data_IF_397650903384
#
_entry.id   IF_397650903384
#
_cell.length_a   1.000
_cell.length_b   1.000
_cell.length_c   1.000
_cell.angle_alpha   90.00
_cell.angle_beta   90.00
_cell.angle_gamma   90.00
#
_symmetry.space_group_name_H-M   'P 1'
#
loop_
_entity.id
_entity.type
_entity.pdbx_description
1 polymer ?
#
# COMPACT_ATOMS: atom_id res chain seq x y z
N UNK A 1 -19.89 3.29 22.19
CA UNK A 1 -19.34 2.88 20.70
C UNK A 1 -20.49 2.55 20.24
N UNK A 2 -20.82 2.57 18.72
CA UNK A 2 -22.24 1.87 18.10
C UNK A 2 -21.82 0.43 17.51
N UNK A 3 -23.12 -0.08 17.22
CA UNK A 3 -23.05 -1.33 16.71
C UNK A 3 -22.24 -1.31 14.98
N UNK A 4 -23.16 -0.15 14.77
CA UNK A 4 -23.03 0.43 12.83
C UNK A 4 -21.56 0.24 12.99
N UNK A 5 -20.73 1.42 13.73
CA UNK A 5 -19.07 1.77 13.24
C UNK A 5 -18.43 0.43 12.93
N UNK A 6 -19.03 -0.74 13.83
CA UNK A 6 -18.26 -1.69 13.76
C UNK A 6 -18.21 -2.79 12.70
N UNK A 7 -19.82 -2.64 12.44
CA UNK A 7 -19.64 -3.13 10.77
C UNK A 7 -19.23 -2.75 9.82
N UNK A 8 -18.87 -0.99 10.28
CA UNK A 8 -18.69 -0.51 8.57
C UNK A 8 -16.89 -0.99 9.11
N UNK A 9 -16.77 -1.14 10.01
CA UNK A 9 -14.71 -1.42 10.34
C UNK A 9 -14.87 -3.06 9.54
N UNK A 10 -15.57 -3.94 9.51
CA UNK A 10 -15.15 -5.27 9.57
C UNK A 10 -15.47 -5.03 7.85
N UNK A 11 -16.60 -3.92 7.53
CA UNK A 11 -16.84 -4.06 6.10
C UNK A 11 -15.45 -3.29 4.43
N UNK A 12 -14.98 -2.61 5.51
CA UNK A 12 -13.55 -1.77 5.23
C UNK A 12 -12.15 -2.63 5.40
N UNK A 13 -12.22 -3.94 6.60
CA UNK A 13 -11.53 -4.76 6.48
C UNK A 13 -11.62 -5.71 5.49
N UNK A 14 -13.22 -6.23 5.42
CA UNK A 14 -13.14 -7.11 4.03
C UNK A 14 -12.63 -6.37 2.30
N UNK A 15 -13.34 -5.10 2.36
CA UNK A 15 -12.96 -4.71 1.48
C UNK A 15 -10.90 -4.10 1.43
N UNK A 16 -10.57 -3.83 2.25
CA UNK A 16 -9.27 -4.31 1.98
C UNK A 16 -8.44 -5.35 1.99
N UNK A 17 -8.91 -6.62 2.90
CA UNK A 17 -8.40 -8.24 2.30
C UNK A 17 -8.67 -8.16 0.45
N UNK A 18 -9.98 -7.59 0.18
CA UNK A 18 -10.16 -8.32 -1.64
C UNK A 18 -9.57 -7.18 -2.15
N UNK A 19 -8.90 -6.04 -2.14
CA UNK A 19 -7.92 -5.00 -2.68
C UNK A 19 -6.37 -5.53 -2.73
N UNK A 20 -5.75 -6.32 -2.16
CA UNK A 20 -4.52 -7.04 -1.54
C UNK A 20 -4.64 -8.44 -2.36
N UNK A 21 -5.96 -9.13 -2.57
CA UNK A 21 -6.07 -9.97 -3.04
C UNK A 21 -5.83 -9.74 -4.27
N UNK A 22 -6.55 -8.79 -5.01
CA UNK A 22 -6.81 -8.60 -6.34
C UNK A 22 -5.65 -7.84 -6.94
N UNK A 23 -4.37 -7.49 -6.33
CA UNK A 23 -3.23 -7.31 -6.49
C UNK A 23 -2.65 -8.59 -6.80
N UNK A 24 -2.16 -9.38 -5.88
CA UNK A 24 -1.61 -10.93 -6.00
C UNK A 24 -1.83 -11.01 -7.56
N UNK A 25 -3.26 -10.99 -7.88
CA UNK A 25 -3.67 -11.87 -9.34
C UNK A 25 -3.14 -10.88 -10.27
N UNK A 26 -2.29 -9.50 -10.09
CA UNK A 26 -1.90 -8.50 -11.35
C UNK A 26 -0.59 -8.55 -11.34
N UNK A 27 0.05 -8.78 -10.13
CA UNK A 27 1.71 -7.78 -9.70
C UNK A 27 2.43 -9.23 -10.23
N UNK A 28 3.10 -7.98 -10.92
CA UNK A 28 4.69 -9.01 -11.49
C UNK A 28 4.98 -9.39 -10.49
N UNK A 29 5.32 -10.98 -10.65
CA UNK A 29 5.94 -12.23 -9.71
C UNK A 29 7.45 -12.33 -9.94
N UNK A 30 8.78 -12.57 -9.49
CA UNK A 30 9.67 -13.14 -10.04
C UNK A 30 9.78 -14.78 -9.47
N UNK A 31 9.59 -15.18 -10.52
CA UNK A 31 10.03 -16.64 -10.11
C UNK A 31 11.01 -16.98 -9.27
N UNK A 32 10.91 -18.30 -8.11
CA UNK A 32 12.17 -18.45 -7.02
C UNK A 32 13.23 -19.31 -7.93
N UNK A 33 14.23 -19.16 -8.19
CA UNK A 33 15.80 -19.16 -8.96
C UNK A 33 15.15 -21.04 -9.12
N UNK A 34 14.75 -22.04 -8.32
CA UNK A 34 14.60 -23.62 -8.05
C UNK A 34 13.79 -24.01 -9.57
N UNK A 35 13.21 -22.81 -9.98
CA UNK A 35 12.12 -22.95 -11.36
C UNK A 35 13.33 -22.35 -12.60
N UNK A 36 14.62 -21.81 -12.49
CA UNK A 36 15.20 -21.60 -13.81
C UNK A 36 15.79 -22.05 -14.45
N UNK A 37 16.28 -23.87 -14.02
CA UNK A 37 15.89 -24.40 -15.21
C UNK A 37 15.19 -25.76 -15.65
N UNK A 38 13.99 -24.87 -15.37
CA UNK A 38 12.63 -25.42 -16.04
C UNK A 38 11.71 -24.80 -16.70
N UNK A 39 11.66 -22.75 -16.48
CA UNK A 39 11.03 -21.92 -17.12
C UNK A 39 11.89 -20.94 -17.56
N UNK A 40 12.02 -20.81 -19.00
CA UNK A 40 13.11 -19.43 -19.53
C UNK A 40 12.28 -18.44 -19.36
N UNK A 41 12.65 -17.62 -18.26
CA UNK A 41 11.77 -16.14 -18.46
C UNK A 41 11.33 -15.49 -16.65
N UNK A 42 12.00 -14.58 -16.73
CA UNK A 42 10.51 -13.51 -15.79
C UNK A 42 9.42 -13.61 -16.27
N UNK A 43 8.64 -13.28 -16.15
CA UNK A 43 7.09 -13.50 -16.32
C UNK A 43 7.55 -12.00 -16.54
N UNK A 44 7.44 -11.33 -17.41
CA UNK A 44 7.75 -9.89 -17.73
C UNK A 44 6.46 -9.29 -17.31
N UNK A 45 6.64 -7.73 -16.45
CA UNK A 45 5.19 -7.23 -16.10
C UNK A 45 4.88 -6.76 -17.22
N UNK A 46 3.42 -7.30 -17.39
CA UNK A 46 2.33 -6.22 -18.11
C UNK A 46 2.37 -5.03 -18.24
N UNK A 47 2.64 -4.06 -18.87
CA UNK A 47 2.22 -2.87 -18.58
C UNK A 47 1.37 -2.29 -17.81
N UNK A 48 0.44 -3.24 -18.43
CA UNK A 48 -1.01 -3.10 -16.88
C UNK A 48 -0.98 -3.11 -15.28
N UNK A 49 0.35 -4.02 -15.08
CA UNK A 49 0.78 -4.09 -13.23
C UNK A 49 1.16 -3.32 -13.01
N UNK A 50 1.97 -1.78 -13.58
CA UNK A 50 2.12 -0.28 -12.74
C UNK A 50 1.08 0.08 -13.03
N UNK A 51 0.10 0.02 -13.59
CA UNK A 51 -1.64 0.86 -13.53
C UNK A 51 -2.36 0.48 -12.28
N UNK A 52 -2.34 -0.77 -12.15
CA UNK A 52 -3.47 -1.83 -11.32
C UNK A 52 -2.93 -1.84 -9.72
N UNK A 53 -1.71 -1.89 -10.09
CA UNK A 53 -1.23 -2.75 -8.47
C UNK A 53 -0.73 -1.40 -7.25
N UNK A 54 0.04 -0.20 -8.06
CA UNK A 54 -0.09 0.91 -6.90
C UNK A 54 -1.50 1.00 -6.21
N UNK A 55 -2.13 1.33 -7.10
CA UNK A 55 -3.82 2.05 -6.70
C UNK A 55 -4.50 0.82 -5.56
N UNK A 56 -4.84 -0.20 -6.30
CA UNK A 56 -5.18 -1.08 -5.07
C UNK A 56 -4.48 -1.47 -3.89
N UNK A 57 -2.79 -1.51 -3.79
CA UNK A 57 -2.62 -1.08 -2.81
C UNK A 57 -2.52 -0.07 -1.92
N UNK A 58 -2.31 0.83 -2.47
CA UNK A 58 -2.91 2.24 -1.70
C UNK A 58 -4.29 2.08 -1.10
N UNK A 59 -4.91 1.42 -2.15
CA UNK A 59 -6.86 1.75 -1.24
C UNK A 59 -6.82 0.77 0.02
N UNK A 60 -5.79 -0.93 -0.60
CA UNK A 60 -6.04 -1.59 0.73
C UNK A 60 -5.29 -1.31 1.71
N UNK A 61 -4.46 -0.51 1.76
CA UNK A 61 -3.65 -0.25 2.66
C UNK A 61 -4.49 1.33 4.14
N UNK A 62 -5.12 2.00 2.99
CA UNK A 62 -6.02 2.86 3.78
C UNK A 62 -7.18 2.76 4.35
N UNK A 63 -7.91 1.75 3.89
CA UNK A 63 -8.89 0.77 4.20
C UNK A 63 -8.48 0.14 5.21
N UNK A 64 -7.93 -0.33 5.75
CA UNK A 64 -7.17 -1.35 6.66
C UNK A 64 -6.85 -0.85 7.94
N UNK A 65 -6.24 0.73 8.00
CA UNK A 65 -5.77 1.37 8.77
C UNK A 65 -7.16 2.26 9.12
N UNK A 66 -7.87 2.96 8.30
CA UNK A 66 -9.41 3.37 8.78
C UNK A 66 -10.44 2.00 9.18
N UNK A 67 -10.59 0.78 8.86
CA UNK A 67 -11.70 -0.13 8.95
C UNK A 67 -10.70 -0.85 10.53
N UNK A 68 -9.34 -0.66 10.71
CA UNK A 68 -8.87 -1.32 12.05
C UNK A 68 -9.30 -0.32 13.21
N UNK A 69 -9.30 1.23 12.91
CA UNK A 69 -9.43 2.30 13.88
C UNK A 69 -11.11 2.53 14.07
N UNK A 70 -12.06 1.79 13.06
CA UNK A 70 -13.58 1.75 13.27
C UNK A 70 -14.08 0.90 13.81
N UNK A 71 -13.30 -0.71 13.91
CA UNK A 71 -13.34 -2.15 14.42
C UNK A 71 -13.51 -1.31 15.60
N UNK A 72 -12.17 -1.16 16.60
CA UNK A 72 -11.55 -0.94 17.24
C UNK A 72 -12.17 0.48 18.12
N UNK A 73 -13.13 1.00 17.38
CA UNK A 73 -13.95 2.38 17.60
C UNK A 73 -12.62 3.57 18.42
N UNK A 74 -11.48 3.22 17.72
CA UNK A 74 -10.42 4.36 18.01
C UNK A 74 -11.02 5.89 18.02
N UNK A 75 -10.84 6.84 18.26
CA UNK A 75 -10.94 8.52 17.39
C UNK A 75 -9.99 8.73 16.43
N UNK A 76 -9.88 9.79 15.47
CA UNK A 76 -9.09 10.00 14.57
C UNK A 76 -8.26 10.18 15.09
N UNK A 77 -7.24 9.30 14.63
CA UNK A 77 -5.29 9.91 14.71
C UNK A 77 -4.83 9.83 13.87
N UNK A 78 -4.10 10.87 13.55
CA UNK A 78 -2.94 11.00 12.39
C UNK A 78 -1.82 10.18 12.55
N UNK A 79 -1.45 10.12 13.74
CA UNK A 79 -0.26 9.29 13.92
C UNK A 79 -0.23 7.65 13.24
N UNK A 80 -2.06 6.99 13.72
CA UNK A 80 -2.25 5.87 13.01
C UNK A 80 -2.05 5.75 11.51
N UNK A 81 -2.48 6.87 11.12
CA UNK A 81 -2.73 6.66 9.60
C UNK A 81 -1.28 6.60 8.89
N UNK A 82 -0.45 7.09 9.38
CA UNK A 82 0.98 7.28 9.26
C UNK A 82 1.38 5.37 9.15
N UNK A 83 0.64 4.50 9.60
CA UNK A 83 0.93 3.25 8.87
C UNK A 83 0.52 2.64 7.41
N UNK A 84 -0.17 3.54 7.11
CA UNK A 84 -0.67 2.81 5.53
C UNK A 84 0.73 3.40 4.76
N UNK A 85 1.09 4.04 4.48
CA UNK A 85 2.01 3.98 3.37
C UNK A 85 2.81 2.92 3.83
N UNK A 86 3.40 2.48 5.03
CA UNK A 86 4.27 1.35 5.35
C UNK A 86 3.51 0.16 5.33
N UNK A 87 2.67 -0.13 5.52
CA UNK A 87 1.59 -1.19 5.11
C UNK A 87 1.40 -1.51 3.55
N UNK A 88 1.47 -0.26 3.05
CA UNK A 88 1.12 -0.58 1.25
C UNK A 88 2.86 -0.75 1.24
N UNK A 89 4.00 -0.49 1.28
CA UNK A 89 5.23 -0.83 0.93
C UNK A 89 5.64 -2.00 1.46
N UNK A 90 5.34 -2.56 2.60
CA UNK A 90 5.33 -3.68 2.43
C UNK A 90 4.52 -4.91 1.78
N UNK A 91 3.53 -4.45 1.65
CA UNK A 91 2.45 -5.42 1.02
C UNK A 91 2.83 -5.31 -0.77
N UNK A 92 3.47 -4.36 -1.02
CA UNK A 92 4.17 -3.65 -2.34
C UNK A 92 5.33 -5.00 -2.72
N UNK A 93 6.32 -5.01 -1.49
CA UNK A 93 7.50 -5.63 -1.57
C UNK A 93 7.02 -7.32 -1.34
N UNK A 94 6.33 -7.61 -0.53
CA UNK A 94 6.03 -9.29 -0.44
C UNK A 94 5.21 -9.89 -1.91
N UNK A 95 4.16 -9.07 -2.13
CA UNK A 95 3.93 -9.02 -3.58
C UNK A 95 4.73 -9.70 -4.88
N UNK A 96 5.56 -8.38 -4.74
CA UNK A 96 6.45 -8.60 -5.49
C UNK A 96 7.92 -10.09 -5.63
N UNK A 97 8.25 -9.83 -4.56
CA UNK A 97 9.22 -11.07 -4.08
C UNK A 97 8.27 -12.04 -4.22
N UNK A 98 7.22 -12.34 -4.51
CA UNK A 98 6.20 -13.93 -4.45
C UNK A 98 6.16 -14.48 -3.39
N UNK A 99 6.21 -13.74 -1.88
CA UNK A 99 5.77 -14.12 -1.17
C UNK A 99 5.00 -15.10 -0.63
N UNK A 100 3.85 -14.57 -1.45
CA UNK A 100 2.40 -15.56 -1.29
C UNK A 100 2.43 -16.70 -2.35
N UNK A 101 3.09 -16.75 -3.15
CA UNK A 101 3.12 -18.29 -4.51
C UNK A 101 4.53 -18.66 -3.65
N UNK A 102 5.23 -18.54 -3.04
CA UNK A 102 6.57 -19.62 -2.74
C UNK A 102 7.01 -18.78 -1.30
N UNK A 103 6.58 -18.95 -0.20
CA UNK A 103 7.20 -18.46 1.22
C UNK A 103 8.40 -19.20 1.52
N UNK A 104 8.40 -20.19 1.46
CA UNK A 104 9.46 -21.07 2.18
C UNK A 104 11.23 -20.50 1.40
N UNK A 105 10.66 -20.12 0.20
CA UNK A 105 12.03 -20.13 -0.61
C UNK A 105 11.90 -18.47 -0.63
N UNK A 106 11.16 -17.63 -0.74
CA UNK A 106 11.64 -16.26 -0.70
C UNK A 106 11.82 -15.60 0.97
N UNK A 107 11.22 -16.28 2.34
CA UNK A 107 11.41 -15.78 3.02
C UNK A 107 12.59 -15.74 3.62
N UNK A 108 13.27 -16.47 3.48
CA UNK A 108 14.75 -16.70 3.70
C UNK A 108 15.94 -15.99 2.70
N UNK A 109 15.73 -15.76 1.83
CA UNK A 109 16.47 -14.78 0.58
C UNK A 109 15.71 -13.16 0.76
N UNK A 110 14.87 -13.00 1.47
CA UNK A 110 14.45 -11.78 2.28
C UNK A 110 15.63 -11.58 3.71
N UNK A 111 15.79 -12.26 4.09
CA UNK A 111 17.39 -12.45 5.41
C UNK A 111 18.29 -11.51 4.85
N UNK A 112 18.97 -11.75 3.28
CA UNK A 112 19.62 -11.50 2.70
C UNK A 112 19.71 -9.98 2.23
N UNK A 113 20.84 -9.32 2.85
CA UNK A 113 20.41 -8.01 2.48
C UNK A 113 20.53 -7.74 1.11
N UNK A 114 21.64 -8.10 0.33
CA UNK A 114 21.62 -7.56 -1.03
C UNK A 114 20.06 -8.25 -1.83
N UNK A 115 19.73 -9.15 -1.55
CA UNK A 115 18.40 -9.59 -1.89
C UNK A 115 17.29 -8.79 -1.60
N UNK A 116 17.65 -8.11 -0.87
CA UNK A 116 16.37 -6.93 -0.53
C UNK A 116 16.52 -5.89 -1.07
N UNK A 117 17.92 -5.31 -1.44
CA UNK A 117 18.56 -4.21 -2.19
C UNK A 117 18.06 -4.80 -3.03
N UNK A 118 18.02 -5.38 -4.50
CA UNK A 118 17.39 -5.78 -5.34
C UNK A 118 15.96 -6.31 -5.71
N UNK A 119 15.28 -6.09 -4.93
CA UNK A 119 14.10 -5.98 -4.16
C UNK A 119 13.47 -4.58 -4.46
N UNK A 120 14.10 -4.00 -4.01
CA UNK A 120 14.07 -2.23 -3.84
C UNK A 120 14.41 -1.37 -4.70
N UNK A 121 15.41 -2.43 -5.82
CA UNK A 121 15.55 -2.07 -7.13
C UNK A 121 14.72 -2.24 -8.34
N UNK A 122 14.41 -1.45 -9.53
CA UNK A 122 13.63 -1.51 -10.37
C UNK A 122 12.07 -1.82 -10.63
N UNK A 123 11.57 -2.44 -11.46
CA UNK A 123 10.10 -2.45 -11.16
C UNK A 123 9.58 -2.56 -10.00
N UNK A 124 10.03 -3.37 -9.26
CA UNK A 124 9.40 -3.74 -7.78
C UNK A 124 9.36 -2.54 -6.73
N UNK A 125 10.42 -2.02 -7.09
CA UNK A 125 10.39 -0.35 -6.27
C UNK A 125 9.65 0.46 -6.76
N UNK A 126 9.52 0.53 -8.21
CA UNK A 126 8.62 1.97 -8.41
C UNK A 126 6.78 1.26 -8.11
N UNK A 127 6.76 0.30 -7.88
CA UNK A 127 5.12 -0.31 -7.54
C UNK A 127 5.03 0.24 -6.10
N UNK A 128 6.07 -0.14 -5.33
CA UNK A 128 6.25 -0.13 -3.86
C UNK A 128 6.34 1.23 -3.77
N UNK A 129 7.08 2.06 -4.19
CA UNK A 129 6.85 4.11 -4.13
C UNK A 129 5.73 4.79 -4.76
N UNK A 130 4.90 3.72 -5.63
CA UNK A 130 3.73 4.35 -5.97
C UNK A 130 2.95 4.15 -4.77
N UNK A 131 2.55 2.80 -4.42
CA UNK A 131 1.62 2.43 -2.79
C UNK A 131 2.08 3.24 -2.12
N UNK A 132 3.37 3.97 -1.54
CA UNK A 132 3.68 4.64 -0.53
C UNK A 132 3.11 5.76 -0.63
N UNK A 133 3.10 6.62 -2.06
CA UNK A 133 2.86 7.97 -1.92
C UNK A 133 0.97 7.69 -1.99
N UNK A 134 0.08 6.76 -2.25
CA UNK A 134 -0.97 6.47 -2.09
C UNK A 134 -1.46 6.49 -1.05
N UNK A 135 -0.71 5.55 -0.38
CA UNK A 135 -0.64 5.35 1.17
C UNK A 135 -0.50 6.58 2.43
N UNK A 136 0.33 7.72 2.09
CA UNK A 136 0.66 8.64 2.38
C UNK A 136 -0.23 9.73 2.12
N UNK A 137 -2.18 9.86 1.47
CA UNK A 137 -2.73 10.85 1.50
C UNK A 137 -3.08 10.88 2.72
N UNK A 138 -3.92 9.21 3.02
CA UNK A 138 -4.35 9.25 4.41
C UNK A 138 -4.16 9.82 5.73
N UNK A 139 -2.21 9.92 6.00
CA UNK A 139 -1.85 10.80 7.04
C UNK A 139 -1.45 12.47 7.07
N UNK A 140 -1.99 12.87 5.47
CA UNK A 140 -1.93 14.02 5.40
C UNK A 140 -3.13 14.63 5.40
N UNK A 141 -4.65 14.07 5.11
CA UNK A 141 -5.89 14.44 5.42
C UNK A 141 -6.10 14.06 6.40
N UNK A 142 -5.78 13.43 7.73
CA UNK A 142 -6.09 12.99 8.70
C UNK A 142 -5.29 14.30 9.68
N UNK A 143 -3.78 14.54 9.46
CA UNK A 143 -2.91 15.57 10.00
C UNK A 143 -3.21 16.94 9.90
N UNK A 144 -4.30 17.20 8.94
CA UNK A 144 -5.27 18.46 8.49
C UNK A 144 -6.38 18.39 9.22
N UNK A 145 -7.21 17.73 9.12
CA UNK A 145 -8.39 17.76 10.33
C UNK A 145 -7.97 18.11 11.66
N UNK A 146 -7.04 16.87 12.13
CA UNK A 146 -6.63 16.83 13.38
C UNK A 146 -5.59 17.78 13.66
N UNK A 147 -5.24 18.68 13.29
CA UNK A 147 -4.36 19.49 13.30
C UNK A 147 -2.79 19.25 14.05
N UNK A 148 -2.27 17.86 13.18
CA UNK A 148 -1.36 17.34 14.04
C UNK A 148 -0.06 17.68 13.10
N UNK A 149 0.60 18.95 13.43
CA UNK A 149 1.56 19.15 12.55
C UNK A 149 3.02 18.47 12.03
N UNK A 150 3.45 17.93 13.50
CA UNK A 150 4.63 16.25 13.22
C UNK A 150 4.33 15.60 12.56
N UNK A 151 2.89 14.86 12.55
CA UNK A 151 2.10 13.42 11.40
C UNK A 151 2.14 14.29 10.09
N UNK A 152 1.64 16.11 9.41
CA UNK A 152 1.69 16.28 8.47
C UNK A 152 3.29 16.21 7.79
N UNK A 153 4.34 16.87 9.03
CA UNK A 153 5.49 16.86 8.19
C UNK A 153 5.78 15.58 7.89
N UNK A 154 5.40 14.18 9.14
CA UNK A 154 6.00 13.14 8.28
C UNK A 154 5.36 12.43 6.93
N UNK A 155 4.09 12.74 7.30
CA UNK A 155 3.65 12.30 5.69
C UNK A 155 4.02 13.12 4.53
N UNK A 156 4.24 14.51 4.61
CA UNK A 156 4.84 15.27 3.77
C UNK A 156 6.47 14.55 3.15
N UNK A 157 7.17 14.45 4.26
CA UNK A 157 8.92 13.81 3.61
C UNK A 157 8.29 12.43 3.12
N UNK A 158 7.81 12.14 3.72
CA UNK A 158 7.57 10.20 3.23
C UNK A 158 6.99 10.44 1.90
N UNK A 159 6.35 11.36 1.18
CA UNK A 159 5.45 11.95 -0.02
C UNK A 159 6.71 12.34 -1.01
N UNK A 160 7.19 13.37 -0.52
CA UNK A 160 8.50 13.82 -0.97
C UNK A 160 10.30 12.83 -1.24
N UNK A 161 10.28 11.92 -0.30
CA UNK A 161 11.07 10.29 -0.35
C UNK A 161 10.65 9.67 -1.45
N UNK A 162 9.43 9.37 -1.19
CA UNK A 162 8.38 8.38 -2.70
C UNK A 162 8.63 8.56 -3.81
N UNK A 163 8.20 9.93 -3.95
CA UNK A 163 8.23 10.90 -5.91
C UNK A 163 9.75 10.41 -5.64
N UNK A 164 11.30 11.12 -4.74
CA UNK A 164 12.47 11.31 -5.01
C UNK A 164 13.06 9.45 -5.75
N UNK A 165 12.37 8.60 -4.79
CA UNK A 165 12.74 6.74 -5.09
C UNK A 165 12.02 6.90 -6.22
N UNK A 166 10.52 6.82 -6.74
CA UNK A 166 10.03 6.18 -7.65
C UNK A 166 9.89 7.53 -9.20
N UNK A 167 11.18 8.15 -8.53
CA UNK A 167 11.41 9.64 -10.21
C UNK A 167 10.97 8.78 -11.54
N UNK A 168 11.67 7.13 -12.01
CA UNK A 168 12.06 6.96 -12.87
C UNK A 168 10.74 6.43 -13.31
N UNK A 169 9.51 5.97 -12.85
CA UNK A 169 8.06 5.92 -13.14
C UNK A 169 6.94 6.62 -12.44
N UNK A 170 7.06 7.87 -12.90
CA UNK A 170 5.58 8.87 -13.09
C UNK A 170 4.57 8.16 -13.22
N UNK A 171 4.00 7.25 -13.65
CA UNK A 171 2.69 6.32 -14.22
C UNK A 171 2.08 5.93 -12.84
N UNK A 172 3.16 5.03 -11.65
CA UNK A 172 2.81 4.32 -10.68
C UNK A 172 2.47 5.10 -9.65
N UNK A 173 3.25 6.30 -9.31
CA UNK A 173 3.38 7.18 -8.50
C UNK A 173 1.99 8.04 -8.63
N UNK A 174 1.78 8.36 -9.92
CA UNK A 174 -0.01 9.20 -10.07
C UNK A 174 -0.97 7.89 -9.57
N UNK A 175 -0.96 6.99 -10.25
CA UNK A 175 -1.70 5.69 -10.24
C UNK A 175 -1.58 5.34 -8.65
N UNK A 176 -1.07 5.32 -8.11
CA UNK A 176 -0.91 5.31 -6.59
C UNK A 176 -1.67 5.96 -5.50
N UNK A 177 -1.03 7.67 -5.87
CA UNK A 177 -1.92 8.74 -5.68
C UNK A 177 -3.11 9.09 -5.92
N UNK A 178 -3.37 8.74 -6.95
CA UNK A 178 -5.49 8.60 -7.32
C UNK A 178 -5.70 7.42 -6.38
N UNK A 179 -5.21 6.30 -6.33
CA UNK A 179 -5.51 5.14 -5.48
C UNK A 179 -5.92 5.80 -4.13
N UNK A 180 -4.86 6.68 -2.99
CA UNK A 180 -4.75 6.62 -2.19
C UNK A 180 -6.13 7.41 -1.79
N UNK A 181 -6.11 8.71 -2.55
CA UNK A 181 -7.23 10.08 -2.72
C UNK A 181 -8.61 9.51 -2.90
N UNK A 182 -9.01 8.14 -4.14
CA UNK A 182 -10.06 7.72 -4.25
C UNK A 182 -10.38 6.91 -2.89
N UNK A 183 -9.49 6.36 -2.04
CA UNK A 183 -9.90 5.46 -0.75
C UNK A 183 -9.90 6.46 0.45
N UNK A 184 -9.39 7.26 0.51
CA UNK A 184 -9.82 8.80 1.48
C UNK A 184 -11.27 9.10 0.96
N UNK A 185 -11.35 9.52 0.01
CA UNK A 185 -12.66 10.51 -0.87
C UNK A 185 -14.05 8.93 -0.28
N UNK A 186 -13.84 7.70 -0.38
CA UNK A 186 -14.67 6.68 -0.05
C UNK A 186 -14.69 7.10 1.63
N UNK A 187 -14.04 6.76 2.14
CA UNK A 187 -14.05 7.08 3.83
C UNK A 187 -14.46 8.63 4.22
N UNK A 188 -14.76 9.67 3.49
CA UNK A 188 -15.52 10.66 3.82
C UNK A 188 -16.70 10.39 2.92
N UNK A 189 -17.29 9.23 2.58
CA UNK A 189 -18.81 8.71 2.35
C UNK A 189 -19.35 8.20 3.07
N UNK A 190 -18.49 7.25 3.86
CA UNK A 190 -18.97 6.23 4.72
C UNK A 190 -18.30 6.58 6.33
N UNK A 191 -17.59 7.66 6.71
CA UNK A 191 -17.31 8.01 8.16
C UNK A 191 -16.79 9.50 8.33
N UNK A 192 -18.06 10.48 7.77
CA UNK A 192 -17.41 11.59 7.56
C UNK A 192 -16.64 11.97 8.66
N UNK A 193 -17.49 12.01 9.68
CA UNK A 193 -17.07 12.42 10.93
C UNK A 193 -15.52 13.05 11.66
N UNK A 194 -15.06 11.72 10.98
CA UNK A 194 -13.44 11.52 11.30
C UNK A 194 -12.90 11.56 10.19
N UNK A 195 -12.92 11.92 8.52
CA UNK A 195 -12.41 11.87 7.51
C UNK A 195 -12.72 13.56 7.02
N UNK A 196 -14.19 13.91 6.99
CA UNK A 196 -14.08 15.17 6.14
C UNK A 196 -13.30 16.68 6.66
N UNK A 197 -12.51 17.06 5.85
CA UNK A 197 -11.90 18.35 6.68
C UNK A 197 -12.99 19.09 7.03
#
# INVERSE_FOLDING_TARGET
>A
MSLPRRLLGSALLVAAVAAFAATVSIAPTIPPESAADSVPGVIAPTPYSFVAAPPLLAVGSVLLVGGTAAFAGAGPSARATLLAPALGGIAASGVVAGVVAAPAAILPALVETDALASVFTGPPGEIAAGAVVGGAVAPVVQATVTEDTPALLAGSVLILAALAAGASDPLSLVAGGVGGAAAVGALWAVDPDRWRP
#
